data_IF_139748270118
#
_entry.id   IF_139748270118
#
_cell.length_a   1.000
_cell.length_b   1.000
_cell.length_c   1.000
_cell.angle_alpha   90.00
_cell.angle_beta   90.00
_cell.angle_gamma   90.00
#
_symmetry.space_group_name_H-M   'P 1'
#
loop_
_entity.id
_entity.type
_entity.pdbx_description
1 polymer ?
#
# COMPACT_ATOMS: atom_id res chain seq x y z
N UNK A 1 12.42 4.77 31.64
CA UNK A 1 11.38 5.27 30.74
C UNK A 1 11.64 5.21 29.42
N UNK A 2 11.75 4.60 28.26
CA UNK A 2 11.29 5.17 27.46
C UNK A 2 10.16 6.11 26.79
N UNK A 3 11.35 7.53 26.33
CA UNK A 3 9.20 8.84 26.43
C UNK A 3 8.60 7.92 24.88
N UNK A 4 7.30 8.17 25.27
CA UNK A 4 6.77 7.78 24.30
C UNK A 4 7.12 8.57 22.62
N UNK A 5 6.79 7.43 21.52
CA UNK A 5 7.33 7.74 20.01
C UNK A 5 6.58 9.20 20.40
N UNK A 6 7.18 10.05 19.19
CA UNK A 6 6.30 11.40 19.13
C UNK A 6 4.71 10.90 18.21
N UNK A 7 4.08 11.90 17.96
CA UNK A 7 2.64 11.74 17.42
C UNK A 7 2.82 12.10 15.98
N UNK A 8 2.44 11.01 15.32
CA UNK A 8 2.45 11.07 13.71
C UNK A 8 1.35 11.08 13.42
N UNK A 9 1.21 12.35 12.16
CA UNK A 9 -0.23 12.35 11.60
C UNK A 9 0.31 11.75 10.45
N UNK A 10 -0.86 11.12 9.71
CA UNK A 10 -1.23 10.61 8.36
C UNK A 10 -2.23 11.58 7.92
N UNK A 11 -1.84 11.81 6.57
CA UNK A 11 -2.61 12.97 5.85
C UNK A 11 -1.90 12.65 4.26
N UNK A 12 -2.88 13.56 3.65
CA UNK A 12 -3.19 13.04 1.81
C UNK A 12 -2.22 13.76 1.36
N UNK A 13 -1.15 13.88 0.52
CA UNK A 13 -0.52 14.80 -0.33
C UNK A 13 -0.54 15.11 -1.82
N UNK A 14 -1.49 15.34 -1.93
CA UNK A 14 -2.25 15.21 -3.82
C UNK A 14 -1.18 15.53 -4.67
N UNK A 15 -0.20 16.53 -4.05
CA UNK A 15 0.63 17.65 -5.13
C UNK A 15 2.88 16.66 -5.17
N UNK A 16 2.93 15.67 -4.39
CA UNK A 16 3.73 15.43 -4.15
C UNK A 16 5.04 16.07 -4.45
N UNK A 17 5.04 16.93 -4.18
CA UNK A 17 6.28 18.42 -4.08
C UNK A 17 7.28 18.62 -3.47
N UNK A 18 7.11 17.86 -2.16
CA UNK A 18 7.82 17.59 -1.15
C UNK A 18 9.24 17.37 -1.38
N UNK A 19 10.22 17.65 -1.23
CA UNK A 19 11.55 17.44 -1.68
C UNK A 19 12.17 16.19 -0.85
N UNK A 20 11.64 15.74 0.25
CA UNK A 20 11.73 14.28 1.17
C UNK A 20 11.00 13.15 0.83
N UNK A 21 9.83 13.98 0.14
CA UNK A 21 9.04 12.74 -0.34
C UNK A 21 9.40 11.96 -1.52
N UNK A 22 10.19 13.34 -2.56
CA UNK A 22 10.64 12.59 -3.70
C UNK A 22 11.87 11.75 -3.52
N UNK A 23 12.10 12.15 -2.15
CA UNK A 23 13.78 11.16 -2.35
C UNK A 23 13.24 9.84 -1.76
N UNK A 24 12.23 9.82 -0.42
CA UNK A 24 11.82 8.27 -0.29
C UNK A 24 11.24 7.10 -1.28
N UNK A 25 10.81 8.08 -2.15
CA UNK A 25 9.96 7.76 -3.69
C UNK A 25 11.29 7.23 -4.93
N UNK A 26 12.27 7.91 -5.13
CA UNK A 26 12.93 7.74 -5.72
C UNK A 26 14.37 6.55 -4.88
N UNK A 27 14.22 6.39 -3.64
CA UNK A 27 15.07 5.35 -3.09
C UNK A 27 14.09 4.21 -3.01
N UNK A 28 13.35 4.13 -2.86
CA UNK A 28 12.16 3.04 -3.47
C UNK A 28 11.97 2.46 -4.45
N UNK A 29 11.91 3.17 -5.27
CA UNK A 29 11.99 2.96 -7.43
C UNK A 29 13.65 2.18 -6.99
N UNK A 30 14.43 2.55 -6.75
CA UNK A 30 15.77 2.51 -7.37
C UNK A 30 16.00 0.52 -6.15
N UNK A 31 15.75 1.10 -4.99
CA UNK A 31 15.65 -0.54 -4.33
C UNK A 31 14.77 -2.00 -5.25
N UNK A 32 13.62 -1.37 -5.93
CA UNK A 32 12.76 -2.39 -6.32
C UNK A 32 13.51 -3.09 -7.55
N UNK A 33 13.98 -1.94 -8.45
CA UNK A 33 14.92 -2.28 -9.74
C UNK A 33 16.15 -2.81 -9.33
N UNK A 34 17.04 -2.88 -8.31
CA UNK A 34 18.18 -3.30 -7.79
C UNK A 34 17.91 -5.29 -7.36
N UNK A 35 16.40 -5.42 -7.08
CA UNK A 35 16.24 -6.39 -6.34
C UNK A 35 15.12 -7.27 -7.28
N UNK A 36 14.37 -6.91 -8.19
CA UNK A 36 13.26 -7.41 -8.95
C UNK A 36 13.98 -7.56 -10.69
N UNK A 37 13.60 -8.62 -11.47
CA UNK A 37 13.64 -8.14 -13.00
C UNK A 37 12.41 -6.45 -13.29
N UNK A 38 13.16 -6.13 -14.45
CA UNK A 38 12.45 -5.01 -15.05
C UNK A 38 10.91 -4.91 -15.38
N UNK A 39 10.35 -6.02 -16.06
CA UNK A 39 8.96 -6.78 -16.06
C UNK A 39 8.31 -6.99 -14.81
N UNK A 40 9.03 -6.93 -13.62
CA UNK A 40 8.30 -7.23 -12.38
C UNK A 40 8.27 -6.22 -11.18
N UNK A 41 9.13 -5.36 -12.01
CA UNK A 41 8.63 -3.95 -10.80
C UNK A 41 7.47 -3.28 -11.45
N UNK A 42 6.41 -3.03 -10.23
CA UNK A 42 4.93 -2.86 -10.28
C UNK A 42 4.88 -1.36 -9.52
N UNK A 43 6.04 -0.56 -8.99
CA UNK A 43 6.15 0.29 -8.23
C UNK A 43 6.00 1.51 -9.42
N UNK A 44 4.72 2.49 -8.40
CA UNK A 44 4.82 3.52 -9.58
C UNK A 44 5.67 5.22 -9.16
N UNK A 45 5.91 5.46 -10.02
CA UNK A 45 6.95 6.77 -10.33
C UNK A 45 5.98 7.98 -9.94
N UNK A 46 6.38 9.15 -10.09
CA UNK A 46 6.08 10.71 -9.66
C UNK A 46 4.97 10.70 -10.43
N UNK A 47 4.64 10.75 -11.21
CA UNK A 47 4.06 11.09 -12.61
C UNK A 47 2.29 9.96 -12.54
N UNK A 48 3.03 9.04 -12.31
CA UNK A 48 1.62 8.24 -12.48
C UNK A 48 0.97 8.14 -10.82
N UNK A 49 2.07 8.20 -9.58
CA UNK A 49 0.99 8.88 -8.16
C UNK A 49 0.13 9.96 -8.07
N UNK A 50 0.46 10.45 -9.67
CA UNK A 50 -0.64 11.97 -9.76
C UNK A 50 -1.64 11.76 -10.27
N UNK A 51 -2.57 10.23 -11.11
CA UNK A 51 -3.15 9.44 -11.52
C UNK A 51 -4.44 9.79 -10.26
N UNK A 52 -5.89 10.62 -11.03
CA UNK A 52 -6.88 10.82 -9.99
C UNK A 52 -7.46 9.93 -9.50
N UNK A 53 -7.31 8.12 -9.73
CA UNK A 53 -7.74 6.91 -8.92
C UNK A 53 -6.81 7.18 -8.02
N UNK A 54 -5.63 7.38 -7.43
CA UNK A 54 -4.84 7.70 -6.22
C UNK A 54 -4.96 8.16 -5.84
N UNK A 55 -4.85 8.28 -4.42
CA UNK A 55 -4.09 8.55 -3.11
C UNK A 55 -3.22 8.53 -2.08
N UNK A 56 -2.37 9.45 -2.44
CA UNK A 56 -0.84 9.65 -1.54
C UNK A 56 -1.24 10.10 -0.34
N UNK A 57 -0.79 9.55 0.42
CA UNK A 57 -0.69 10.05 1.83
C UNK A 57 0.80 9.64 2.11
N UNK A 58 0.99 10.46 3.35
CA UNK A 58 2.54 10.90 3.56
C UNK A 58 2.11 10.66 5.21
N UNK A 59 3.58 10.34 6.60
CA UNK A 59 2.85 10.10 7.60
C UNK A 59 4.31 11.26 7.94
N UNK A 60 4.19 12.11 8.89
CA UNK A 60 4.93 12.77 9.59
C UNK A 60 4.98 13.31 11.20
N UNK A 61 5.72 13.59 11.48
CA UNK A 61 5.66 14.02 12.69
C UNK A 61 5.01 15.25 13.26
N UNK A 62 5.00 16.08 14.56
CA UNK A 62 5.08 17.46 14.97
C UNK A 62 5.52 18.63 13.94
N UNK A 63 6.59 18.00 13.84
CA UNK A 63 8.19 18.83 13.44
C UNK A 63 7.96 18.95 11.97
N UNK A 64 7.38 17.98 11.47
CA UNK A 64 7.31 17.89 9.57
C UNK A 64 8.06 16.78 9.77
N UNK A 65 8.79 16.14 10.21
CA UNK A 65 9.75 14.90 9.98
C UNK A 65 9.34 13.86 9.15
N UNK A 66 9.48 13.84 7.66
CA UNK A 66 8.58 12.43 6.97
C UNK A 66 8.62 11.23 7.60
N UNK A 67 8.40 10.13 7.85
CA UNK A 67 8.46 9.00 8.28
C UNK A 67 8.22 8.05 7.16
N UNK A 68 7.23 8.12 6.79
CA UNK A 68 6.73 7.61 5.34
C UNK A 68 5.71 7.89 4.58
N UNK A 69 4.97 6.77 4.03
CA UNK A 69 4.66 6.98 2.70
C UNK A 69 3.85 5.86 2.20
N UNK A 70 2.24 6.01 1.92
CA UNK A 70 1.81 4.81 1.11
C UNK A 70 0.42 5.39 0.12
N UNK A 71 -0.29 4.54 -0.62
CA UNK A 71 -1.29 5.37 -1.45
C UNK A 71 -1.96 3.75 -1.40
N UNK A 72 -3.36 4.68 -1.51
CA UNK A 72 -4.25 3.55 -2.57
C UNK A 72 -5.05 4.03 -3.89
N UNK A 73 -5.24 2.82 -4.62
CA UNK A 73 -5.72 3.08 -5.79
C UNK A 73 -6.91 2.64 -5.93
N UNK A 74 -7.53 3.36 -6.51
CA UNK A 74 -9.04 2.74 -6.96
C UNK A 74 -8.89 1.83 -8.15
N UNK A 75 -9.10 0.83 -8.50
CA UNK A 75 -9.17 -0.31 -9.21
C UNK A 75 -10.44 0.03 -10.31
N UNK A 76 -10.60 -0.02 -11.31
CA UNK A 76 -11.80 -0.50 -12.60
C UNK A 76 -11.71 -2.15 -12.05
N UNK A 77 -12.39 -2.67 -11.50
CA UNK A 77 -12.63 -4.31 -11.34
C UNK A 77 -13.62 -4.82 -11.06
N UNK A 78 -14.13 -4.94 -12.35
CA UNK A 78 -15.43 -5.72 -12.60
C UNK A 78 -15.69 -6.76 -12.12
N UNK A 79 -14.98 -7.60 -11.46
CA UNK A 79 -14.99 -8.78 -10.79
C UNK A 79 -15.14 -8.46 -9.48
N UNK A 80 -15.13 -7.09 -8.85
CA UNK A 80 -15.00 -7.07 -7.67
C UNK A 80 -16.35 -6.16 -7.78
N UNK A 81 -17.59 -5.81 -7.95
CA UNK A 81 -18.79 -5.02 -7.87
C UNK A 81 -18.85 -4.38 -6.42
N UNK A 82 -18.37 -4.38 -5.27
CA UNK A 82 -18.32 -4.04 -3.64
C UNK A 82 -17.12 -2.86 -4.48
N UNK A 83 -16.40 -2.79 -5.51
CA UNK A 83 -15.42 -1.98 -5.37
C UNK A 83 -13.92 -2.87 -4.40
N UNK A 84 -12.90 -2.22 -5.51
CA UNK A 84 -11.98 -3.17 -5.19
C UNK A 84 -10.65 -2.00 -5.25
N UNK A 85 -10.05 -1.66 -4.00
CA UNK A 85 -8.65 -1.06 -3.89
C UNK A 85 -7.44 -1.43 -3.79
N UNK A 86 -6.40 -0.87 -4.19
CA UNK A 86 -4.55 -1.63 -4.58
C UNK A 86 -4.04 -0.48 -3.25
N UNK A 87 -3.50 -1.15 -2.59
CA UNK A 87 -2.16 -0.54 -1.50
C UNK A 87 -0.89 -0.23 -2.44
N UNK A 88 -0.26 0.80 -2.60
CA UNK A 88 0.98 1.40 -3.44
C UNK A 88 2.04 1.76 -2.96
N UNK A 89 3.05 1.76 -3.38
CA UNK A 89 4.14 2.35 -2.76
C UNK A 89 4.58 2.91 -1.05
N UNK A 90 4.09 1.54 -0.52
CA UNK A 90 4.18 1.82 0.72
C UNK A 90 5.50 1.58 1.36
N UNK A 91 6.54 2.62 1.54
CA UNK A 91 7.70 2.96 2.13
C UNK A 91 7.70 3.19 3.67
N UNK A 92 8.64 3.09 4.69
CA UNK A 92 8.91 3.96 5.78
C UNK A 92 10.14 3.94 5.50
N UNK A 93 10.39 5.74 5.99
CA UNK A 93 11.75 6.06 5.98
C UNK A 93 12.69 5.47 6.54
N UNK A 94 13.83 5.16 6.55
CA UNK A 94 15.37 4.41 7.67
C UNK A 94 14.89 4.56 8.89
N UNK A 95 15.13 6.02 9.15
CA UNK A 95 15.08 6.44 10.63
C UNK A 95 14.04 6.00 11.21
N UNK A 96 12.69 5.55 10.46
CA UNK A 96 11.29 5.03 11.38
C UNK A 96 10.74 3.90 10.77
N UNK A 97 11.92 2.94 10.84
CA UNK A 97 11.67 1.20 10.71
C UNK A 97 11.42 0.85 12.06
N UNK A 98 10.56 -0.23 11.67
CA UNK A 98 9.98 -0.64 13.34
C UNK A 98 9.49 0.29 14.29
N UNK A 99 9.26 1.24 14.26
CA UNK A 99 8.22 2.33 15.06
C UNK A 99 6.71 2.04 15.19
N UNK A 100 6.27 1.69 14.26
CA UNK A 100 4.61 1.39 14.00
C UNK A 100 4.35 2.38 12.49
N UNK A 101 5.59 2.99 12.34
CA UNK A 101 4.76 3.84 11.39
C UNK A 101 3.48 3.11 9.94
N UNK A 102 4.72 2.29 9.60
CA UNK A 102 3.93 1.09 8.42
C UNK A 102 2.66 0.27 8.93
N UNK A 103 2.34 0.85 9.75
CA UNK A 103 0.92 -0.11 10.54
C UNK A 103 -0.08 1.10 10.62
N UNK A 104 0.45 2.43 10.93
CA UNK A 104 -0.66 3.71 11.04
C UNK A 104 -0.78 4.16 9.88
N UNK A 105 0.17 4.52 8.60
CA UNK A 105 -0.32 4.10 7.57
C UNK A 105 -1.30 3.21 6.88
N UNK A 106 -0.91 2.23 6.89
CA UNK A 106 -2.17 1.36 6.58
C UNK A 106 -3.34 1.14 7.06
N UNK A 107 -3.22 1.59 8.27
CA UNK A 107 -4.43 1.79 9.05
C UNK A 107 -5.27 2.99 8.80
N UNK A 108 -4.69 3.58 8.01
CA UNK A 108 -5.37 5.09 7.34
C UNK A 108 -5.56 5.17 6.13
N UNK A 109 -5.09 3.95 5.33
CA UNK A 109 -5.42 3.63 3.82
C UNK A 109 -7.03 2.71 3.51
N UNK A 110 -6.84 1.60 5.12
CA UNK A 110 -7.68 0.70 5.24
C UNK A 110 -9.07 2.15 5.62
N UNK A 111 -8.76 2.93 6.32
CA UNK A 111 -10.03 3.32 6.66
C UNK A 111 -10.69 4.76 5.10
N UNK A 112 -9.91 5.11 4.61
CA UNK A 112 -9.60 5.67 3.41
C UNK A 112 -10.97 4.66 2.40
N UNK A 113 -10.16 3.39 2.27
CA UNK A 113 -11.44 2.48 1.35
C UNK A 113 -12.32 2.19 2.29
N UNK A 114 -12.67 1.93 3.41
CA UNK A 114 -13.71 2.07 4.18
C UNK A 114 -14.85 3.01 3.93
N UNK A 115 -14.39 4.12 4.26
CA UNK A 115 -15.14 5.44 4.01
C UNK A 115 -15.09 5.94 2.40
N UNK A 116 -14.45 5.12 1.51
CA UNK A 116 -15.54 4.84 0.15
C UNK A 116 -15.73 4.06 -0.43
N UNK A 117 -16.37 2.92 0.66
CA UNK A 117 -17.63 1.53 0.34
C UNK A 117 -16.59 1.05 -0.18
N UNK A 118 -15.26 0.83 -0.50
CA UNK A 118 -14.37 -0.53 -1.00
C UNK A 118 -14.34 -1.53 -0.24
N UNK A 119 -15.24 -2.70 -0.99
CA UNK A 119 -15.34 -4.15 -0.32
C UNK A 119 -14.42 -4.94 -0.36
N UNK A 120 -13.00 -4.37 -0.86
CA UNK A 120 -11.62 -5.10 -0.76
C UNK A 120 -11.08 -4.38 -0.67
N UNK A 121 -9.62 -4.57 -0.20
CA UNK A 121 -7.69 -4.17 -0.87
C UNK A 121 -7.15 -4.86 -1.10
N UNK A 122 -6.26 -4.81 -2.06
CA UNK A 122 -5.42 -6.06 -2.50
C UNK A 122 -3.94 -5.15 -2.74
N UNK A 123 -3.07 -6.03 -3.39
CA UNK A 123 -1.66 -5.81 -3.13
C UNK A 123 -0.54 -6.32 -4.06
N UNK A 124 0.16 -5.69 -4.69
CA UNK A 124 1.32 -6.55 -5.28
C UNK A 124 2.93 -6.32 -4.27
N UNK A 125 3.92 -7.63 -4.26
CA UNK A 125 4.68 -7.01 -3.36
C UNK A 125 5.50 -8.21 -4.07
N UNK A 126 7.15 -8.23 -4.38
CA UNK A 126 7.90 -9.03 -4.35
C UNK A 126 7.83 -10.54 -3.53
N UNK A 127 8.17 -11.68 -4.17
CA UNK A 127 8.42 -13.13 -3.87
C UNK A 127 9.89 -13.29 -3.40
N UNK A 128 11.05 -12.40 -3.88
CA UNK A 128 12.07 -12.24 -2.81
C UNK A 128 12.47 -12.08 -1.62
N UNK A 129 13.53 -13.01 -0.99
CA UNK A 129 13.47 -12.97 0.29
C UNK A 129 13.59 -11.83 0.75
N UNK A 130 14.39 -10.59 0.08
CA UNK A 130 14.68 -8.65 0.37
C UNK A 130 12.54 -8.42 0.77
N UNK A 131 11.89 -8.91 0.59
CA UNK A 131 10.12 -8.92 0.37
C UNK A 131 9.93 -9.74 1.63
N UNK A 132 10.27 -10.45 2.09
CA UNK A 132 10.19 -11.56 3.17
C UNK A 132 8.95 -10.60 4.32
N UNK A 133 9.89 -9.63 4.97
CA UNK A 133 9.44 -8.85 6.31
C UNK A 133 7.95 -8.20 5.37
N UNK A 134 8.17 -7.68 4.41
CA UNK A 134 6.68 -6.55 3.98
C UNK A 134 5.87 -7.95 3.71
N UNK A 135 5.66 -9.08 3.42
CA UNK A 135 4.70 -10.26 3.16
C UNK A 135 4.18 -10.33 4.65
N UNK A 136 5.18 -10.85 5.76
CA UNK A 136 4.66 -10.65 7.29
C UNK A 136 3.86 -9.71 7.87
N UNK A 137 4.82 -8.37 7.45
CA UNK A 137 3.65 -7.15 7.57
C UNK A 137 2.13 -7.08 7.22
N UNK A 138 2.09 -7.26 5.79
CA UNK A 138 0.60 -7.47 5.52
C UNK A 138 0.28 -8.85 6.18
N UNK A 139 0.54 -10.23 5.91
CA UNK A 139 0.02 -11.08 6.68
C UNK A 139 -0.60 -10.55 8.02
N UNK A 140 0.12 -10.21 9.32
CA UNK A 140 -0.44 -9.48 10.32
C UNK A 140 -1.49 -8.53 10.23
N UNK A 141 -1.61 -8.21 9.48
CA UNK A 141 -2.73 -6.94 9.33
C UNK A 141 -3.77 -7.65 8.71
N UNK A 142 -4.02 -8.87 8.30
CA UNK A 142 -5.00 -9.69 7.99
C UNK A 142 -5.35 -9.95 5.90
N UNK A 143 -3.82 -9.59 5.56
CA UNK A 143 -3.64 -10.11 4.25
C UNK A 143 -3.75 -11.54 3.73
N UNK A 144 -4.11 -12.23 3.14
CA UNK A 144 -3.95 -13.41 2.58
C UNK A 144 -3.08 -13.59 1.32
N UNK A 145 -2.80 -14.76 0.51
CA UNK A 145 -2.30 -14.51 -0.54
C UNK A 145 -3.33 -15.28 -1.05
N UNK A 146 -3.30 -14.32 -2.40
CA UNK A 146 -4.25 -14.47 -3.46
C UNK A 146 -3.45 -14.57 -4.80
N UNK A 147 -4.41 -15.15 -6.00
CA UNK A 147 -4.63 -14.85 -7.55
C UNK A 147 -4.14 -13.25 -7.69
N UNK A 148 -3.32 -13.45 -8.94
CA UNK A 148 -3.74 -11.71 -9.82
C UNK A 148 -5.21 -11.31 -9.44
N UNK A 149 -4.92 -9.67 -9.58
CA UNK A 149 -6.26 -9.18 -9.67
C UNK A 149 -6.04 -7.92 -10.55
N UNK A 150 -7.17 -7.15 -10.78
CA UNK A 150 -7.37 -6.43 -12.30
C UNK A 150 -6.36 -6.68 -13.14
N UNK A 151 -5.55 -5.97 -13.51
CA UNK A 151 -4.85 -6.08 -14.94
C UNK A 151 -3.41 -6.84 -14.70
N UNK A 152 -3.22 -7.30 -13.55
CA UNK A 152 -1.82 -8.08 -13.41
C UNK A 152 -2.09 -9.27 -14.24
N UNK A 153 -0.61 -9.92 -14.16
CA UNK A 153 -1.03 -11.49 -14.78
C UNK A 153 -0.18 -11.87 -13.88
N UNK A 154 -0.16 -13.51 -13.56
CA UNK A 154 0.98 -14.12 -13.13
C UNK A 154 2.36 -14.07 -13.96
N UNK A 155 2.85 -13.47 -12.29
CA UNK A 155 4.31 -13.57 -12.49
C UNK A 155 4.88 -14.33 -11.28
N UNK A 156 6.32 -15.09 -10.97
CA UNK A 156 6.92 -16.12 -10.34
C UNK A 156 7.24 -15.14 -9.40
N UNK A 157 7.95 -13.80 -9.77
CA UNK A 157 8.47 -12.85 -8.90
C UNK A 157 7.37 -12.09 -7.95
N UNK A 158 6.14 -12.04 -7.98
CA UNK A 158 5.31 -11.57 -7.40
C UNK A 158 4.26 -12.27 -6.22
N UNK A 159 3.86 -11.67 -5.55
CA UNK A 159 3.35 -12.61 -4.70
C UNK A 159 2.26 -11.07 -4.80
N UNK A 160 0.69 -11.67 -4.48
CA UNK A 160 -0.48 -11.17 -4.29
C UNK A 160 -0.70 -11.59 -3.46
N UNK A 161 -1.71 -9.90 -2.63
CA UNK A 161 -2.53 -10.22 -1.48
C UNK A 161 -3.86 -9.42 -1.40
N UNK A 162 -4.31 -10.04 -0.59
CA UNK A 162 -5.72 -9.14 -0.52
C UNK A 162 -6.46 -9.82 1.05
N UNK A 163 -7.74 -8.65 1.47
CA UNK A 163 -8.15 -8.59 2.56
C UNK A 163 -9.41 -8.04 2.26
N UNK A 164 -10.90 -8.50 2.98
CA UNK A 164 -11.93 -7.95 2.78
C UNK A 164 -11.61 -6.43 3.57
N UNK A 165 -12.46 -5.15 3.20
CA UNK A 165 -12.70 -4.59 4.03
C UNK A 165 -13.42 -4.46 4.96
N UNK A 166 -13.30 -4.00 6.43
CA UNK A 166 -14.64 -4.37 7.71
C UNK A 166 -15.47 -3.59 7.48
N UNK A 167 -16.57 -3.76 7.69
CA UNK A 167 -17.71 -3.02 7.24
C UNK A 167 -18.52 -2.44 5.37
N UNK A 168 -17.94 -3.48 4.63
CA UNK A 168 -18.53 -3.41 3.38
C UNK A 168 -19.44 -4.64 3.74
N UNK A 169 -20.77 -4.74 3.54
CA UNK A 169 -21.68 -5.95 2.82
C UNK A 169 -20.96 -6.80 2.02
N UNK A 170 -20.66 -7.55 2.55
CA UNK A 170 -20.04 -9.17 1.53
C UNK A 170 -21.41 -9.33 1.15
N UNK A 171 -21.42 -9.27 -0.49
CA UNK A 171 -22.44 -9.84 -1.12
C UNK A 171 -22.45 -11.23 -1.16
N UNK A 172 -24.36 -11.67 -0.58
CA UNK A 172 -23.72 -13.16 -0.73
C UNK A 172 -23.36 -13.97 -1.81
N UNK A 173 -22.49 -15.17 -0.82
CA UNK A 173 -21.83 -15.92 -1.50
C UNK A 173 -23.51 -16.67 -2.52
N UNK A 174 -22.93 -16.52 -4.43
CA UNK A 174 -24.04 -17.39 -5.33
C UNK A 174 -23.87 -18.90 -4.29
N UNK A 175 -25.23 -19.65 -4.68
CA UNK A 175 -24.85 -21.01 -4.29
C UNK A 175 -24.83 -21.71 -5.16
N UNK A 176 -23.69 -23.03 -5.00
CA UNK A 176 -23.27 -23.67 -5.62
C UNK A 176 -24.07 -24.31 -6.35
N UNK A 177 -23.99 -24.62 -7.87
CA UNK A 177 -24.91 -25.35 -8.96
C UNK A 177 -24.77 -26.48 -8.86
#
# INVERSE_FOLDING_TARGET
MSPAPPPVTVSVDPDLTARDVRALLEAHLADMRAVSPPESVHALDLDELRDPAITFCVARTADGTLLGVGALKELDDPTEPGGHGEVKSMRTAPTAVRTGVASQLLAHLLDLARSRGLARVSLETGAEPFFAPARRFYARHGFVECGPFADYAPDPNSVFMTRPVAGSAAAPAAPPA
#
